data_IF_343763212063
#
_entry.id   IF_343763212063
#
_cell.length_a   1.000
_cell.length_b   1.000
_cell.length_c   1.000
_cell.angle_alpha   90.00
_cell.angle_beta   90.00
_cell.angle_gamma   90.00
#
_symmetry.space_group_name_H-M   'P 1'
#
loop_
_entity.id
_entity.type
_entity.pdbx_description
1 polymer ?
#
# COMPACT_ATOMS: atom_id res chain seq x y z
N UNK A 1 2.47 -6.25 -26.16
CA UNK A 1 2.79 -6.25 -24.57
C UNK A 1 2.22 -7.84 -24.20
N UNK A 2 2.94 -8.84 -23.72
CA UNK A 2 2.56 -9.74 -23.40
C UNK A 2 1.64 -9.19 -22.12
N UNK A 3 0.31 -10.14 -22.70
CA UNK A 3 -1.17 -10.45 -21.66
C UNK A 3 -0.39 -11.67 -20.58
N UNK A 4 0.10 -10.51 -19.38
CA UNK A 4 0.34 -11.39 -18.27
C UNK A 4 -0.62 -12.16 -17.52
N UNK A 5 -0.88 -13.49 -16.95
CA UNK A 5 -2.04 -13.84 -16.30
C UNK A 5 -2.48 -13.50 -14.94
N UNK A 6 -3.56 -13.30 -14.54
CA UNK A 6 -4.18 -12.73 -13.01
C UNK A 6 -3.50 -13.85 -12.04
N UNK A 7 -3.27 -14.70 -12.44
CA UNK A 7 -2.70 -15.73 -11.50
C UNK A 7 -1.45 -15.74 -11.28
N UNK A 8 -0.56 -15.11 -12.04
CA UNK A 8 1.48 -14.65 -12.09
C UNK A 8 0.32 -13.89 -11.22
N UNK A 9 0.07 -12.53 -11.84
CA UNK A 9 0.05 -11.13 -10.68
C UNK A 9 -0.79 -10.98 -9.55
N UNK A 10 -1.37 -12.39 -9.37
CA UNK A 10 -1.60 -12.36 -7.75
C UNK A 10 -0.34 -13.45 -7.05
N UNK A 11 0.11 -14.13 -7.88
CA UNK A 11 1.60 -14.70 -6.52
C UNK A 11 2.62 -13.17 -6.64
N UNK A 12 2.79 -12.45 -7.83
CA UNK A 12 3.80 -11.60 -7.63
C UNK A 12 3.61 -10.60 -6.31
N UNK A 13 2.59 -10.33 -6.57
CA UNK A 13 1.79 -9.61 -5.69
C UNK A 13 2.00 -9.99 -3.49
N UNK A 14 1.73 -11.53 -4.01
CA UNK A 14 1.62 -12.14 -2.75
C UNK A 14 3.39 -12.61 -1.89
N UNK A 15 3.98 -12.67 -3.64
CA UNK A 15 5.69 -12.52 -2.92
C UNK A 15 6.07 -11.29 -2.19
N UNK A 16 5.34 -9.97 -3.02
CA UNK A 16 5.62 -8.85 -2.69
C UNK A 16 5.15 -8.14 -1.46
N UNK A 17 3.90 -8.50 -0.88
CA UNK A 17 3.51 -8.20 0.92
C UNK A 17 4.46 -8.42 2.13
N UNK A 18 4.87 -9.62 1.75
CA UNK A 18 5.78 -10.01 2.91
C UNK A 18 7.07 -8.99 3.29
N UNK A 19 7.43 -8.57 1.73
CA UNK A 19 8.87 -7.39 1.69
C UNK A 19 8.25 -6.38 2.44
N UNK A 20 7.51 -5.64 1.68
CA UNK A 20 7.20 -4.53 2.07
C UNK A 20 6.42 -4.57 3.37
N UNK A 21 5.60 -5.07 3.88
CA UNK A 21 5.17 -5.03 5.05
C UNK A 21 6.49 -5.23 6.40
N UNK A 22 7.51 -6.01 5.92
CA UNK A 22 8.72 -6.07 6.92
C UNK A 22 9.11 -4.31 6.54
N UNK A 23 9.39 -3.89 5.27
CA UNK A 23 9.99 -2.30 5.27
C UNK A 23 9.20 -1.14 6.35
N UNK A 24 7.68 -1.11 5.88
CA UNK A 24 6.87 -0.53 6.70
C UNK A 24 7.14 -0.52 8.26
N UNK A 25 6.83 -1.52 8.58
CA UNK A 25 7.06 -2.13 9.93
C UNK A 25 8.87 -1.89 10.31
N UNK A 26 9.62 -1.88 9.68
CA UNK A 26 11.26 -1.09 10.04
C UNK A 26 11.18 0.30 9.98
N UNK A 27 10.59 0.65 9.31
CA UNK A 27 10.38 2.72 9.26
C UNK A 27 9.45 3.33 9.84
N UNK A 28 8.01 2.21 10.72
CA UNK A 28 7.40 2.49 11.81
C UNK A 28 7.94 2.33 13.19
N UNK A 29 9.38 1.57 13.36
CA UNK A 29 9.81 1.23 14.59
C UNK A 29 9.15 0.94 15.30
N UNK A 30 9.19 0.80 17.00
CA UNK A 30 8.66 0.23 17.79
C UNK A 30 7.36 1.32 18.42
N UNK A 31 6.86 2.26 17.29
CA UNK A 31 6.08 3.28 17.13
C UNK A 31 6.48 4.88 17.32
N UNK A 32 7.72 4.39 17.16
CA UNK A 32 8.46 5.85 17.35
C UNK A 32 9.18 6.10 15.62
N UNK A 33 9.03 5.52 14.67
CA UNK A 33 9.40 5.57 12.97
C UNK A 33 8.64 6.58 12.81
N UNK A 34 9.40 7.35 11.58
CA UNK A 34 8.72 8.08 10.94
C UNK A 34 7.58 7.77 9.55
N UNK A 35 7.43 6.09 9.84
CA UNK A 35 6.37 5.56 9.12
C UNK A 35 6.63 6.23 7.29
N UNK A 36 7.28 6.82 7.00
CA UNK A 36 8.03 7.00 5.73
C UNK A 36 7.59 5.98 4.49
N UNK A 37 8.29 4.65 5.08
CA UNK A 37 7.99 3.47 4.08
C UNK A 37 6.90 2.40 4.47
N UNK A 38 5.69 3.03 5.29
CA UNK A 38 5.04 2.71 5.22
C UNK A 38 3.95 3.77 4.34
N UNK A 39 4.00 4.81 4.71
CA UNK A 39 2.87 5.90 3.81
C UNK A 39 3.49 5.77 2.48
N UNK A 40 4.65 5.24 1.99
CA UNK A 40 5.37 5.00 0.64
C UNK A 40 4.41 3.71 -0.02
N UNK A 41 4.80 2.40 0.43
CA UNK A 41 4.62 1.15 0.25
C UNK A 41 2.59 1.28 0.08
N UNK A 42 2.45 1.14 1.50
CA UNK A 42 0.78 1.15 2.00
C UNK A 42 0.12 2.45 2.31
N UNK A 43 -0.04 3.20 1.12
CA UNK A 43 -0.81 4.56 0.96
C UNK A 43 -2.21 4.64 1.27
N UNK A 44 -2.42 3.42 0.80
CA UNK A 44 -4.48 3.42 0.99
C UNK A 44 -4.40 2.78 2.18
N UNK A 45 -3.95 1.49 2.96
CA UNK A 45 -3.97 1.36 4.22
C UNK A 45 -3.78 2.47 5.30
N UNK A 46 -2.92 3.16 5.43
CA UNK A 46 -2.18 4.59 6.05
C UNK A 46 -3.48 5.34 5.74
N UNK A 47 -4.05 5.97 5.07
CA UNK A 47 -5.25 6.77 4.67
C UNK A 47 -6.34 6.21 5.35
N UNK A 48 -6.48 5.17 5.50
CA UNK A 48 -7.77 4.30 6.28
C UNK A 48 -7.52 4.51 7.55
N UNK A 49 -6.49 5.12 7.71
CA UNK A 49 -6.14 5.15 9.56
C UNK A 49 -7.27 6.88 10.18
N UNK A 50 -6.98 7.28 9.27
CA UNK A 50 -7.72 8.51 9.29
C UNK A 50 -9.27 8.63 9.78
N UNK A 51 -10.14 7.21 9.37
CA UNK A 51 -11.48 6.65 9.53
C UNK A 51 -11.38 5.99 11.05
N UNK A 52 -10.19 5.88 11.41
CA UNK A 52 -9.89 4.95 12.82
C UNK A 52 -8.97 5.88 13.86
N UNK A 53 -9.27 7.12 13.83
CA UNK A 53 -8.36 8.24 14.68
C UNK A 53 -6.71 7.91 14.58
N UNK A 54 -6.14 7.71 13.21
CA UNK A 54 -4.99 7.60 13.38
C UNK A 54 -4.65 6.11 13.91
N UNK A 55 -5.01 5.37 13.77
CA UNK A 55 -4.93 4.08 14.58
C UNK A 55 -5.27 2.91 13.31
N UNK A 56 -3.58 2.01 14.08
CA UNK A 56 -3.61 1.02 13.10
C UNK A 56 -4.80 -0.19 13.62
N UNK A 57 -5.53 -0.53 12.64
CA UNK A 57 -6.75 -1.41 13.00
C UNK A 57 -6.41 -2.72 12.18
N UNK A 58 -7.16 -3.65 12.60
CA UNK A 58 -7.58 -4.92 11.92
C UNK A 58 -7.69 -4.42 10.36
N UNK A 59 -8.60 -3.46 10.24
CA UNK A 59 -9.14 -3.24 8.81
C UNK A 59 -7.94 -2.75 7.87
N UNK A 60 -6.91 -2.13 8.59
CA UNK A 60 -5.86 -1.34 7.94
C UNK A 60 -5.12 -2.26 7.39
N UNK A 61 -4.53 -3.58 8.17
CA UNK A 61 -3.92 -4.51 8.59
C UNK A 61 -4.28 -5.11 7.11
N UNK A 62 -5.79 -5.78 6.77
CA UNK A 62 -6.15 -6.27 6.23
C UNK A 62 -6.21 -5.98 4.47
N UNK A 63 -6.49 -4.27 4.90
CA UNK A 63 -5.69 -3.92 3.50
C UNK A 63 -4.92 -3.77 2.88
N UNK A 64 -3.99 -4.15 3.67
CA UNK A 64 -2.19 -4.44 3.92
C UNK A 64 -1.77 -5.12 2.78
N UNK A 65 -2.33 -6.14 3.37
CA UNK A 65 -2.47 -7.59 2.74
C UNK A 65 -2.89 -7.71 1.84
N UNK A 66 -4.26 -7.29 1.53
CA UNK A 66 -4.79 -7.13 0.06
C UNK A 66 -4.12 -6.82 -0.98
N UNK A 67 -3.30 -5.02 -0.67
CA UNK A 67 -2.97 -4.58 -1.73
C UNK A 67 -2.28 -4.62 -2.78
N UNK A 68 -1.15 -5.38 -2.41
CA UNK A 68 -0.41 -5.69 -3.57
C UNK A 68 -1.20 -6.87 -4.59
N UNK A 69 -1.97 -7.57 -3.85
CA UNK A 69 -2.27 -8.92 -4.54
C UNK A 69 -2.89 -8.33 -5.70
N UNK A 70 -4.05 -7.48 -4.81
CA UNK A 70 -5.36 -6.01 -6.00
C UNK A 70 -4.20 -5.66 -6.75
N UNK A 71 -3.65 -5.06 -6.67
CA UNK A 71 -2.21 -4.35 -7.77
C UNK A 71 -1.58 -5.24 -8.54
N UNK A 72 -1.40 -6.26 -8.59
CA UNK A 72 -1.14 -7.34 -9.07
C UNK A 72 -2.21 -8.36 -10.30
N UNK A 73 -2.94 -8.21 -9.47
CA UNK A 73 -4.32 -8.52 -10.76
C UNK A 73 -5.20 -8.00 -11.24
N UNK A 74 -5.40 -6.52 -10.84
CA UNK A 74 -5.94 -4.99 -11.77
C UNK A 74 -4.85 -5.10 -12.66
N UNK A 75 -3.70 -5.06 -13.05
CA UNK A 75 -2.55 -4.79 -13.75
C UNK A 75 -2.53 -6.01 -15.18
N UNK A 76 -2.54 -7.25 -14.44
CA UNK A 76 -2.23 -8.47 -15.03
C UNK A 76 -3.90 -8.27 -16.21
N UNK A 77 -4.89 -8.00 -15.41
CA UNK A 77 -6.00 -7.76 -16.33
C UNK A 77 -6.26 -7.00 -17.92
N UNK A 78 -5.10 -5.74 -17.95
CA UNK A 78 -4.70 -4.55 -18.84
C UNK A 78 -3.55 -4.43 -19.58
N UNK A 79 -3.70 -3.38 -20.12
CA UNK A 79 -2.26 -2.92 -20.87
C UNK A 79 -1.92 -1.55 -20.22
N UNK A 80 -0.59 -1.44 -20.62
CA UNK A 80 0.09 0.32 -20.13
C UNK A 80 -0.77 1.42 -19.56
N UNK A 81 -2.06 1.52 -19.95
CA UNK A 81 -3.03 1.91 -19.09
C UNK A 81 -3.56 1.78 -18.07
N UNK A 82 -4.06 0.50 -17.41
CA UNK A 82 -4.16 0.09 -15.99
C UNK A 82 -2.79 0.43 -15.14
N UNK A 83 -1.31 -0.18 -15.43
CA UNK A 83 -0.20 0.51 -14.97
C UNK A 83 0.15 2.00 -14.68
N UNK A 84 -0.72 2.84 -15.55
CA UNK A 84 -0.02 3.93 -15.66
C UNK A 84 -1.67 4.66 -14.85
N UNK A 85 -2.56 4.28 -14.83
CA UNK A 85 -4.47 4.28 -13.95
C UNK A 85 -3.37 3.97 -12.46
N UNK A 86 -3.09 2.59 -11.88
CA UNK A 86 -2.77 2.51 -10.96
C UNK A 86 -1.37 3.27 -9.88
N UNK A 87 -0.61 3.05 -11.12
CA UNK A 87 0.64 4.47 -10.69
C UNK A 87 0.51 5.46 -10.20
N UNK A 88 -0.64 6.08 -10.80
CA UNK A 88 -1.67 7.78 -10.53
C UNK A 88 -2.04 7.69 -9.26
N UNK A 89 -2.83 6.44 -9.07
CA UNK A 89 -3.59 6.72 -7.57
C UNK A 89 -2.67 6.11 -6.61
N UNK A 90 -1.52 5.56 -6.98
CA UNK A 90 -0.65 5.39 -5.90
C UNK A 90 0.31 6.34 -5.45
N UNK A 91 0.35 7.22 -6.41
CA UNK A 91 1.20 8.29 -6.71
C UNK A 91 0.53 9.81 -5.70
N UNK A 92 -0.75 9.55 -6.21
CA UNK A 92 -1.96 10.56 -5.58
C UNK A 92 -2.40 10.04 -3.75
N UNK A 93 -2.05 8.87 -3.78
CA UNK A 93 -2.47 8.01 -2.48
C UNK A 93 -1.00 8.86 -1.54
N UNK A 94 0.14 8.25 -2.02
CA UNK A 94 0.71 8.75 -1.43
C UNK A 94 1.07 10.49 -0.72
N UNK A 95 0.59 11.10 -1.97
CA UNK A 95 1.19 12.60 -2.11
C UNK A 95 -0.60 13.29 -0.51
N UNK A 96 -1.17 12.40 -0.53
CA UNK A 96 -2.02 12.46 0.53
C UNK A 96 -2.12 11.97 1.49
N UNK A 97 -0.94 10.72 1.91
CA UNK A 97 -0.23 10.01 2.88
C UNK A 97 0.81 11.43 3.50
N UNK A 98 1.66 12.07 2.71
CA UNK A 98 2.62 12.99 2.76
C UNK A 98 2.17 14.90 2.88
N UNK A 99 0.54 14.79 3.26
CA UNK A 99 0.30 16.11 3.01
C UNK A 99 0.16 16.59 4.00
N UNK A 100 0.18 16.26 5.31
CA UNK A 100 0.01 16.71 6.83
C UNK A 100 -1.53 16.43 6.88
N UNK A 101 -2.09 15.62 6.31
CA UNK A 101 -3.72 14.79 6.79
C UNK A 101 -3.31 13.99 7.40
N UNK A 102 -2.29 13.30 7.41
CA UNK A 102 -1.68 12.08 8.37
C UNK A 102 -0.62 12.84 9.33
N UNK A 103 -1.11 12.93 10.70
CA UNK A 103 -0.48 13.38 11.88
C UNK A 103 0.02 11.62 12.19
N UNK A 104 1.41 12.00 12.63
CA UNK A 104 2.23 10.57 13.81
C UNK A 104 0.96 9.85 14.44
N UNK A 105 1.38 8.46 14.34
CA UNK A 105 0.22 7.68 15.06
C UNK A 105 1.15 8.11 16.61
N UNK A 106 0.10 8.23 17.27
CA UNK A 106 0.25 8.33 18.97
C UNK A 106 0.28 6.35 19.49
N UNK A 107 1.40 6.02 19.94
CA UNK A 107 1.55 5.19 20.31
C UNK A 107 1.46 4.82 21.97
#
# INVERSE_FOLDING_TARGET
>A
MPKFSCRAGLILGLCTTPFALLLALFSAGSGHGDWVLARVLYPIPMLVTLLTNNTVTSLSVGLAVVQFPAYGVFVALGGRGRWLALGVVHAIAVLAAFSGVLDYFEG
#
